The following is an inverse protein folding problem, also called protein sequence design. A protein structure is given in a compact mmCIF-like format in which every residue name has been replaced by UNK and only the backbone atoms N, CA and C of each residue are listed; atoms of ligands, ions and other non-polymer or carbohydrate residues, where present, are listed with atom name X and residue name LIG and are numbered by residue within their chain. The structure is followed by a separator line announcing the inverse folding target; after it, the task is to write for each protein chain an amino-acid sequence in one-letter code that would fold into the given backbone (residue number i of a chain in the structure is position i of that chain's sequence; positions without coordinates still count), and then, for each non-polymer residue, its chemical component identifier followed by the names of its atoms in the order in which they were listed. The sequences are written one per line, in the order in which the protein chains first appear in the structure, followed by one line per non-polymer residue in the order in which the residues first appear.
data_IF_826920841177
#
_entry.id   IF_826920841177
#
_cell.length_a   1.000
_cell.length_b   1.000
_cell.length_c   1.000
_cell.angle_alpha   90.00
_cell.angle_beta   90.00
_cell.angle_gamma   90.00
#
_symmetry.space_group_name_H-M   'P 1'
#
loop_
_entity.id
_entity.type
_entity.pdbx_description
1 polymer ?
#
# COMPACT_ATOMS: atom_id res chain seq x y z
N UNK A 1 -6.08 -18.65 1.83
CA UNK A 1 -7.29 -18.44 0.44
C UNK A 1 -7.69 -17.28 0.27
N UNK A 2 -7.14 -16.54 -1.22
CA UNK A 2 -7.83 -15.75 -1.67
C UNK A 2 -9.66 -15.11 -0.94
N UNK A 3 -9.71 -14.09 -0.17
CA UNK A 3 -11.20 -13.71 0.05
C UNK A 3 -11.79 -12.67 -1.18
N UNK A 4 -10.97 -12.63 -2.17
CA UNK A 4 -11.44 -11.88 -3.30
C UNK A 4 -12.75 -12.21 -4.08
N UNK A 5 -12.55 -13.78 -3.91
CA UNK A 5 -13.88 -14.12 -5.11
C UNK A 5 -15.09 -13.59 -4.01
N UNK A 6 -14.82 -14.18 -2.95
CA UNK A 6 -16.11 -14.14 -1.99
C UNK A 6 -16.28 -12.61 -1.76
N UNK A 7 -15.47 -11.36 -1.88
CA UNK A 7 -16.07 -10.09 -1.57
C UNK A 7 -16.65 -9.60 -3.27
N UNK A 8 -16.00 -9.95 -4.04
CA UNK A 8 -16.46 -9.05 -5.57
C UNK A 8 -17.79 -10.03 -5.73
N UNK A 9 -18.21 -11.24 -5.75
CA UNK A 9 -19.56 -11.88 -5.67
C UNK A 9 -20.45 -11.20 -4.95
N UNK A 10 -20.63 -10.27 -3.88
CA UNK A 10 -21.26 -9.34 -3.23
C UNK A 10 -21.54 -8.20 -3.78
N UNK A 11 -20.86 -7.91 -5.21
CA UNK A 11 -21.41 -7.01 -6.41
C UNK A 11 -21.81 -7.60 -7.00
N UNK A 12 -22.07 -8.69 -7.32
CA UNK A 12 -22.30 -9.39 -8.68
C UNK A 12 -21.51 -9.28 -9.49
N UNK A 13 -20.37 -9.37 -9.18
CA UNK A 13 -18.65 -9.19 -10.16
C UNK A 13 -18.34 -10.84 -9.65
N UNK A 14 -18.00 -11.48 -10.82
CA UNK A 14 -16.47 -12.81 -10.94
C UNK A 14 -15.17 -12.06 -11.02
N UNK A 15 -14.28 -12.65 -10.90
CA UNK A 15 -12.82 -12.69 -11.30
C UNK A 15 -12.62 -12.15 -12.64
N UNK A 16 -13.17 -13.25 -13.76
CA UNK A 16 -13.35 -13.00 -14.71
C UNK A 16 -13.74 -11.63 -15.64
N UNK A 17 -14.83 -11.36 -14.77
CA UNK A 17 -15.59 -10.21 -14.77
C UNK A 17 -14.49 -8.55 -14.79
N UNK A 18 -13.61 -9.06 -14.22
CA UNK A 18 -12.74 -7.74 -13.90
C UNK A 18 -11.19 -8.26 -14.04
N UNK A 19 -10.96 -9.36 -14.11
CA UNK A 19 -9.50 -9.50 -15.08
C UNK A 19 -9.70 -9.74 -16.50
N UNK A 20 -8.71 -9.40 -17.24
CA UNK A 20 -8.85 -9.64 -18.88
C UNK A 20 -8.32 -11.26 -18.64
N UNK A 21 -8.77 -12.14 -20.05
CA UNK A 21 -8.41 -13.78 -19.47
C UNK A 21 -7.08 -13.44 -20.26
N UNK A 22 -6.38 -12.57 -20.99
CA UNK A 22 -4.94 -12.55 -21.27
C UNK A 22 -3.90 -12.01 -20.32
N UNK A 23 -4.53 -11.90 -19.18
CA UNK A 23 -3.57 -11.85 -18.05
C UNK A 23 -3.58 -12.80 -16.98
N UNK A 24 -3.65 -14.14 -17.32
CA UNK A 24 -3.58 -15.65 -16.72
C UNK A 24 -2.90 -15.93 -17.18
N UNK A 25 -2.41 -16.82 -15.95
CA UNK A 25 -1.01 -17.20 -15.96
C UNK A 25 0.42 -16.75 -16.31
N UNK A 26 0.94 -15.84 -15.82
CA UNK A 26 2.11 -14.67 -15.91
C UNK A 26 2.10 -14.76 -13.67
N UNK A 27 2.91 -15.22 -13.48
CA UNK A 27 2.65 -15.33 -12.00
C UNK A 27 3.24 -13.63 -11.34
N UNK A 28 4.16 -12.95 -12.05
CA UNK A 28 4.62 -11.87 -11.33
C UNK A 28 3.16 -10.68 -11.35
N UNK A 29 2.80 -10.87 -12.56
CA UNK A 29 1.38 -10.28 -12.79
C UNK A 29 0.47 -10.90 -12.16
N UNK A 30 0.37 -11.53 -11.98
CA UNK A 30 -0.69 -12.62 -10.97
C UNK A 30 -0.82 -12.19 -9.83
N UNK A 31 -0.05 -11.34 -8.84
CA UNK A 31 0.28 -11.37 -7.79
C UNK A 31 0.00 -10.20 -7.91
N UNK A 32 0.71 -8.97 -8.50
CA UNK A 32 0.33 -7.24 -8.35
C UNK A 32 -1.11 -7.22 -9.10
N UNK A 33 -1.85 -8.38 -9.73
CA UNK A 33 -3.25 -8.13 -10.02
C UNK A 33 -4.10 -8.32 -8.24
N UNK A 34 -3.40 -9.63 -7.66
CA UNK A 34 -4.34 -9.81 -6.84
C UNK A 34 -4.28 -8.79 -5.13
N UNK A 35 -3.00 -8.29 -5.49
CA UNK A 35 -2.82 -6.87 -4.21
C UNK A 35 -3.61 -5.75 -4.79
N UNK A 36 -3.83 -5.61 -6.49
CA UNK A 36 -4.43 -4.37 -6.61
C UNK A 36 -5.68 -4.62 -6.34
N UNK A 37 -6.26 -5.74 -7.11
CA UNK A 37 -7.72 -6.02 -6.51
C UNK A 37 -8.68 -6.07 -5.08
N UNK A 38 -7.16 -6.45 -3.70
CA UNK A 38 -7.43 -6.32 -2.28
C UNK A 38 -7.51 -4.94 -1.86
N UNK A 39 -6.30 -4.30 -2.51
CA UNK A 39 -6.33 -2.78 -2.59
C UNK A 39 -7.53 -1.87 -2.97
N UNK A 40 -8.22 -2.17 -4.18
CA UNK A 40 -9.52 -1.96 -4.15
C UNK A 40 -11.04 -2.31 -3.46
N UNK A 41 -10.85 -3.53 -2.80
CA UNK A 41 -11.44 -4.07 -2.09
C UNK A 41 -10.99 -3.27 -0.75
N UNK A 42 -10.22 -2.99 -0.30
CA UNK A 42 -9.74 -1.83 0.94
C UNK A 42 -10.85 -0.84 0.81
N UNK A 43 -9.76 0.19 -0.30
CA UNK A 43 -10.81 1.07 -0.61
C UNK A 43 -12.15 1.23 -0.24
N UNK A 44 -13.18 0.52 -0.97
CA UNK A 44 -14.36 0.40 -0.85
C UNK A 44 -14.90 0.39 0.43
N UNK A 45 -14.42 -0.73 1.20
CA UNK A 45 -14.69 -0.44 2.17
C UNK A 45 -14.70 -0.11 3.37
N UNK A 46 -13.44 1.07 3.04
CA UNK A 46 -13.70 2.37 3.78
C UNK A 46 -14.07 3.71 3.61
N UNK A 47 -14.70 3.60 2.30
CA UNK A 47 -15.16 4.73 1.62
C UNK A 47 -16.46 5.12 2.12
N UNK A 48 -16.79 6.03 2.48
CA UNK A 48 -18.10 6.53 2.78
C UNK A 48 -19.31 6.40 1.53
N UNK A 49 -18.87 6.25 0.38
CA UNK A 49 -19.93 6.76 -0.85
C UNK A 49 -20.10 5.53 -1.55
N UNK A 50 -21.23 4.47 -1.35
CA UNK A 50 -20.72 3.48 -2.05
C UNK A 50 -21.74 3.28 -3.50
N UNK A 51 -21.66 4.53 -3.84
CA UNK A 51 -21.55 4.92 -5.63
C UNK A 51 -20.80 4.61 -6.14
N UNK A 52 -19.94 5.47 -5.86
CA UNK A 52 -18.22 5.40 -6.06
C UNK A 52 -17.47 4.42 -5.60
N UNK A 53 -17.82 3.88 -4.59
CA UNK A 53 -17.51 2.50 -4.53
C UNK A 53 -17.84 1.16 -5.87
N UNK A 54 -18.56 1.23 -6.25
CA UNK A 54 -19.31 0.79 -6.75
C UNK A 54 -18.44 0.42 -8.09
N UNK A 55 -18.57 1.97 -9.07
CA UNK A 55 -17.72 2.72 -10.20
C UNK A 55 -16.47 2.22 -10.31
N UNK A 56 -15.47 2.01 -9.13
CA UNK A 56 -14.43 1.94 -8.72
C UNK A 56 -13.91 0.26 -9.27
N UNK A 57 -15.18 -0.34 -8.38
CA UNK A 57 -15.35 -2.12 -8.40
C UNK A 57 -14.99 -2.99 -9.92
N UNK A 58 -16.23 -2.07 -10.51
CA UNK A 58 -16.36 -2.46 -12.05
C UNK A 58 -15.44 -2.18 -13.02
N UNK A 59 -14.63 -1.68 -13.01
CA UNK A 59 -13.20 -1.62 -13.39
C UNK A 59 -13.00 -2.76 -14.12
N UNK A 60 -12.63 -3.09 -15.18
CA UNK A 60 -11.74 -4.19 -15.87
C UNK A 60 -9.97 -3.84 -15.97
N UNK A 61 -9.24 -4.56 -15.27
CA UNK A 61 -7.89 -4.60 -15.75
C UNK A 61 -7.58 -5.67 -17.01
N UNK A 62 -7.14 -4.82 -17.33
CA UNK A 62 -6.93 -5.32 -19.36
C UNK A 62 -5.69 -5.28 -19.36
N UNK A 63 -4.36 -4.50 -19.06
CA UNK A 63 -3.36 -4.45 -19.39
C UNK A 63 -2.59 -4.39 -17.70
N UNK A 64 -1.28 -4.99 -17.28
CA UNK A 64 -0.16 -4.75 -16.63
C UNK A 64 0.69 -4.69 -16.55
N UNK A 65 1.62 -4.09 -16.16
CA UNK A 65 3.37 -3.93 -16.56
C UNK A 65 4.21 -3.16 -15.80
N UNK A 66 5.03 -3.74 -15.96
CA UNK A 66 6.53 -3.14 -14.60
C UNK A 66 6.97 -1.68 -15.69
N UNK A 67 6.77 -0.61 -14.56
CA UNK A 67 7.59 0.26 -14.64
C UNK A 67 9.14 0.70 -14.37
N UNK A 68 8.90 0.90 -13.08
CA UNK A 68 10.32 0.52 -12.51
C UNK A 68 10.29 -1.14 -11.45
N UNK A 69 11.28 -1.58 -12.07
CA UNK A 69 11.53 -2.63 -11.65
C UNK A 69 11.54 -2.72 -9.82
N UNK A 70 10.43 -3.90 -9.79
CA UNK A 70 10.10 -3.89 -8.01
C UNK A 70 9.56 -3.01 -7.43
N UNK A 71 9.52 -1.81 -7.78
CA UNK A 71 8.92 -0.84 -7.72
C UNK A 71 7.32 0.06 -7.67
N UNK A 72 7.66 0.13 -8.87
CA UNK A 72 6.44 0.66 -9.82
C UNK A 72 5.83 -0.11 -10.99
N UNK A 73 4.86 -0.04 -10.75
CA UNK A 73 3.71 -1.31 -11.41
C UNK A 73 2.71 0.27 -12.45
N UNK A 74 2.28 -0.33 -13.76
CA UNK A 74 1.19 0.09 -14.54
C UNK A 74 0.47 -0.84 -14.73
N UNK A 75 -1.21 0.00 -13.99
CA UNK A 75 -2.10 -1.40 -14.43
C UNK A 75 -3.08 -0.48 -15.26
N UNK A 76 -3.97 -0.78 -16.55
CA UNK A 76 -4.54 -0.36 -17.32
C UNK A 76 -6.17 -1.28 -16.89
N UNK A 77 -6.93 0.12 -16.16
CA UNK A 77 -8.06 -0.35 -16.20
C UNK A 77 -9.10 0.23 -17.67
N UNK A 78 -10.38 -0.79 -17.73
CA UNK A 78 -11.16 -0.32 -18.53
C UNK A 78 -12.78 -0.13 -18.38
N UNK A 79 -13.40 0.47 -18.83
CA UNK A 79 -14.73 1.29 -17.99
C UNK A 79 -15.16 1.54 -19.58
N UNK A 80 -15.94 0.48 -20.13
CA UNK A 80 -17.13 0.95 -21.44
C UNK A 80 -15.82 1.19 -22.44
N UNK A 81 -15.83 2.25 -23.08
CA UNK A 81 -14.75 2.51 -24.22
C UNK A 81 -13.86 3.18 -23.52
N UNK A 82 -13.78 3.58 -22.42
CA UNK A 82 -12.51 4.63 -21.75
C UNK A 82 -11.30 3.65 -21.15
N UNK A 83 -9.90 3.83 -21.64
CA UNK A 83 -8.80 3.21 -20.80
C UNK A 83 -7.94 4.48 -20.39
N UNK A 84 -7.70 3.78 -18.55
CA UNK A 84 -6.97 4.88 -17.71
C UNK A 84 -6.30 3.68 -17.09
N UNK A 85 -4.73 4.38 -17.15
CA UNK A 85 -3.54 3.69 -16.96
C UNK A 85 -3.33 4.55 -15.34
N UNK A 86 -3.20 3.63 -14.30
CA UNK A 86 -2.66 3.88 -13.27
C UNK A 86 -1.32 3.11 -13.03
N UNK A 87 -0.47 4.13 -11.81
CA UNK A 87 0.91 3.81 -11.51
C UNK A 87 0.65 3.47 -9.94
N UNK A 88 0.82 2.37 -9.69
CA UNK A 88 1.18 1.85 -8.62
C UNK A 88 1.85 1.37 -7.36
N UNK A 89 2.34 1.21 -6.77
CA UNK A 89 3.46 0.58 -5.95
C UNK A 89 3.29 -0.82 -6.04
N UNK A 90 4.48 -1.31 -6.34
CA UNK A 90 4.54 -2.66 -6.06
C UNK A 90 4.07 -3.59 -5.22
N UNK A 91 4.55 -3.24 -3.95
CA UNK A 91 4.69 -4.04 -2.68
C UNK A 91 2.88 -3.78 -1.74
N UNK A 92 2.62 -2.82 -2.16
CA UNK A 92 0.86 -2.55 -1.61
C UNK A 92 -0.25 -2.69 -2.63
N UNK A 93 0.90 -2.51 -3.94
CA UNK A 93 -0.85 -1.95 -4.98
C UNK A 93 -1.47 -0.29 -5.00
N UNK A 94 -1.13 0.30 -4.08
CA UNK A 94 -1.86 1.76 -3.65
C UNK A 94 -1.40 2.66 -5.00
N UNK A 95 -2.20 3.01 -5.24
CA UNK A 95 -2.52 4.51 -6.81
C UNK A 95 -1.18 5.49 -6.28
N UNK A 96 -0.31 5.39 -7.09
CA UNK A 96 0.09 6.76 -6.58
C UNK A 96 0.27 8.20 -8.00
N UNK A 97 -0.90 7.64 -8.77
CA UNK A 97 -1.78 8.52 -10.03
C UNK A 97 -1.57 7.97 -11.10
N UNK A 98 -2.41 8.65 -12.07
CA UNK A 98 -2.74 8.18 -13.57
C UNK A 98 -2.06 8.94 -14.54
N UNK A 99 -1.31 8.31 -15.27
CA UNK A 99 -0.80 8.60 -16.65
C UNK A 99 -1.77 9.06 -17.53
N UNK A 100 -1.61 10.56 -17.91
CA UNK A 100 -1.98 11.12 -19.13
C UNK A 100 -3.54 11.77 -18.11
N UNK A 101 -3.13 12.51 -17.40
CA UNK A 101 -4.05 13.48 -16.89
C UNK A 101 -3.30 14.73 -17.26
N UNK A 102 -4.15 15.50 -18.05
CA UNK A 102 -3.30 16.90 -18.01
C UNK A 102 -3.63 17.28 -16.22
N UNK A 103 -3.23 18.67 -16.46
CA UNK A 103 -3.38 19.55 -14.59
C UNK A 103 -4.75 19.45 -14.15
N UNK A 104 -5.76 19.02 -14.95
CA UNK A 104 -7.02 19.02 -14.11
C UNK A 104 -7.47 17.60 -13.67
N UNK A 105 -7.68 17.53 -12.47
CA UNK A 105 -8.12 15.76 -11.85
C UNK A 105 -9.11 15.53 -12.61
N UNK A 106 -9.45 14.15 -13.14
CA UNK A 106 -10.61 13.55 -14.06
C UNK A 106 -11.73 13.77 -13.49
N UNK A 107 -12.41 15.18 -13.91
CA UNK A 107 -13.77 15.13 -12.96
C UNK A 107 -14.91 14.65 -14.54
N UNK A 108 -14.65 13.33 -14.67
CA UNK A 108 -15.75 12.76 -15.57
C UNK A 108 -16.93 12.28 -14.40
N UNK A 109 -17.79 12.57 -14.97
CA UNK A 109 -19.15 12.41 -14.33
C UNK A 109 -19.22 10.70 -13.66
N UNK A 110 -18.76 10.50 -12.75
CA UNK A 110 -19.03 8.81 -12.27
C UNK A 110 -17.77 8.39 -11.60
N UNK A 111 -16.54 8.97 -12.12
CA UNK A 111 -15.48 8.28 -11.71
C UNK A 111 -14.43 8.84 -10.33
N UNK A 112 -14.23 8.04 -9.66
CA UNK A 112 -13.88 8.59 -7.91
C UNK A 112 -12.74 9.36 -8.35
N UNK A 113 -12.52 10.11 -7.91
CA UNK A 113 -11.64 11.54 -8.32
C UNK A 113 -9.89 10.30 -8.07
N UNK A 114 -9.58 10.02 -9.19
CA UNK A 114 -8.16 9.76 -9.45
C UNK A 114 -7.39 10.78 -8.75
N UNK A 115 -6.58 10.75 -7.95
CA UNK A 115 -5.41 12.04 -7.29
C UNK A 115 -4.40 12.24 -8.41
N UNK A 116 -3.89 13.57 -8.50
CA UNK A 116 -3.00 13.93 -9.94
C UNK A 116 -1.92 13.49 -9.19
N UNK A 117 -0.61 12.72 -9.58
CA UNK A 117 -0.10 12.28 -9.38
C UNK A 117 1.32 13.40 -8.94
N UNK A 118 1.81 13.27 -7.95
CA UNK A 118 2.95 14.59 -7.56
C UNK A 118 4.13 14.50 -8.05
N UNK A 119 4.41 15.59 -8.20
CA UNK A 119 5.65 16.37 -9.62
C UNK A 119 6.83 15.56 -9.45
N UNK A 120 7.25 15.07 -8.21
CA UNK A 120 8.75 14.15 -7.52
C UNK A 120 8.25 13.00 -8.35
N UNK A 121 6.84 12.32 -7.69
CA UNK A 121 6.98 11.21 -8.60
C UNK A 121 7.21 10.86 -9.99
N UNK A 122 6.60 12.08 -10.71
CA UNK A 122 6.36 11.98 -12.10
C UNK A 122 7.78 11.99 -12.76
N UNK A 123 8.66 13.13 -11.78
CA UNK A 123 10.10 13.22 -12.44
C UNK A 123 10.88 12.02 -11.94
N UNK A 124 10.82 11.39 -11.11
CA UNK A 124 11.03 10.12 -10.24
C UNK A 124 10.93 8.45 -11.48
N UNK A 125 9.73 8.52 -11.76
CA UNK A 125 9.39 8.02 -13.03
C UNK A 125 10.01 7.68 -14.17
N UNK A 126 9.88 9.34 -14.45
CA UNK A 126 11.12 9.82 -16.28
C UNK A 126 12.16 9.38 -15.99
N UNK A 127 12.45 10.26 -14.82
CA UNK A 127 14.33 9.85 -14.30
C UNK A 127 14.65 8.16 -14.37
N UNK A 128 14.03 7.93 -13.65
CA UNK A 128 14.72 6.15 -13.87
C UNK A 128 14.25 5.66 -15.35
N UNK A 129 13.32 6.13 -16.07
CA UNK A 129 13.16 5.25 -17.19
C UNK A 129 13.66 5.86 -18.17
N UNK A 130 14.41 6.60 -17.97
CA UNK A 130 15.64 6.66 -18.95
C UNK A 130 17.52 7.29 -18.69
N UNK A 131 17.02 6.61 -17.47
CA UNK A 131 18.99 6.52 -16.27
C UNK A 131 19.08 4.63 -17.38
N UNK A 132 20.09 5.03 -17.80
CA UNK A 132 20.93 3.48 -18.54
C UNK A 132 21.83 3.53 -17.14
N UNK A 133 22.46 4.27 -16.31
CA UNK A 133 22.82 3.57 -15.23
C UNK A 133 22.07 3.59 -14.01
N UNK A 134 22.41 2.04 -13.57
CA UNK A 134 21.46 1.82 -12.18
C UNK A 134 21.84 2.87 -10.96
N UNK A 135 20.96 3.64 -10.56
CA UNK A 135 21.04 4.08 -9.09
C UNK A 135 21.46 3.66 -8.15
N UNK A 136 22.07 4.69 -6.77
CA UNK A 136 22.45 4.15 -6.32
C UNK A 136 21.59 3.66 -4.82
N UNK A 137 20.57 4.32 -5.21
CA UNK A 137 19.78 3.77 -4.08
C UNK A 137 18.60 2.51 -5.22
N UNK A 138 18.74 1.43 -5.40
CA UNK A 138 18.43 0.56 -5.75
C UNK A 138 16.59 0.11 -5.47
N UNK A 139 16.03 0.17 -4.18
CA UNK A 139 14.81 0.60 -3.81
C UNK A 139 13.66 1.95 -3.27
N UNK A 140 12.71 1.45 -3.83
CA UNK A 140 11.79 2.43 -3.30
C UNK A 140 11.57 2.90 -1.55
N UNK A 141 11.80 1.75 -0.85
CA UNK A 141 12.23 1.95 0.51
C UNK A 141 14.01 2.93 1.36
N UNK A 142 14.72 2.74 0.23
CA UNK A 142 15.58 3.79 0.41
C UNK A 142 14.85 5.26 0.64
N UNK A 143 13.56 5.64 0.07
CA UNK A 143 13.16 6.81 -0.17
C UNK A 143 12.53 6.79 1.40
N UNK A 144 12.29 6.01 1.78
CA UNK A 144 11.42 6.69 2.93
C UNK A 144 12.42 7.56 4.01
N UNK A 145 11.75 8.62 4.51
CA UNK A 145 12.51 9.28 5.42
C UNK A 145 11.95 9.18 6.99
N UNK A 146 12.53 8.60 7.44
CA UNK A 146 12.18 8.89 9.24
C UNK A 146 13.21 9.35 10.13
N UNK A 147 13.02 9.50 11.30
CA UNK A 147 13.76 9.99 12.42
C UNK A 147 14.49 8.99 13.32
N UNK A 148 14.85 9.19 14.37
CA UNK A 148 15.24 8.42 15.42
C UNK A 148 16.25 7.12 14.66
N UNK A 149 17.70 7.75 14.05
CA UNK A 149 18.86 6.77 13.40
C UNK A 149 19.12 5.66 14.44
N UNK A 150 19.37 6.53 15.99
CA UNK A 150 19.88 5.46 16.18
C UNK A 150 19.05 3.99 16.78
N UNK A 151 17.98 4.07 16.73
CA UNK A 151 17.04 2.78 17.61
C UNK A 151 16.39 2.51 16.23
N UNK A 152 16.10 2.80 14.85
CA UNK A 152 15.20 2.49 13.78
C UNK A 152 16.24 2.58 12.45
N UNK A 153 16.23 1.97 11.96
CA UNK A 153 16.41 1.79 10.46
C UNK A 153 15.54 1.72 9.42
N UNK A 154 15.27 2.83 8.69
CA UNK A 154 14.00 2.97 7.78
C UNK A 154 12.59 2.69 8.30
N UNK A 155 12.74 3.18 9.30
CA UNK A 155 11.64 3.24 10.26
C UNK A 155 11.45 1.60 10.91
N UNK A 156 12.23 0.23 10.99
CA UNK A 156 12.21 -0.38 11.18
C UNK A 156 13.25 -0.71 12.51
N UNK A 157 12.25 -1.15 13.65
CA UNK A 157 13.15 -1.39 14.58
C UNK A 157 14.52 -2.06 14.88
N UNK A 158 15.90 -1.64 14.61
CA UNK A 158 17.02 -2.29 14.67
C UNK A 158 17.15 -3.90 15.33
N UNK A 159 16.57 -3.45 16.84
CA UNK A 159 16.46 -5.07 17.46
C UNK A 159 15.50 -5.86 16.89
N UNK A 160 14.54 -5.75 15.78
CA UNK A 160 14.21 -6.98 15.32
C UNK A 160 14.80 -7.13 14.03
N UNK A 161 15.35 -6.20 13.40
CA UNK A 161 16.47 -6.70 12.02
C UNK A 161 16.77 -7.57 12.56
N UNK A 162 17.95 -7.42 13.56
CA UNK A 162 19.22 -8.01 14.66
C UNK A 162 18.71 -9.59 14.91
N UNK A 163 17.14 -9.21 15.62
CA UNK A 163 16.63 -10.92 16.02
C UNK A 163 16.31 -11.46 14.35
N UNK A 164 15.85 -10.89 12.88
CA UNK A 164 15.52 -11.33 11.29
C UNK A 164 16.56 -11.59 11.22
N UNK A 165 18.16 -11.47 11.26
CA UNK A 165 19.32 -11.57 10.61
C UNK A 165 19.83 -13.05 11.68
N UNK A 166 19.88 -12.95 12.64
CA UNK A 166 20.41 -14.55 13.35
C UNK A 166 19.26 -15.44 12.81
N UNK A 167 18.16 -15.22 12.49
CA UNK A 167 17.18 -16.22 11.68
C UNK A 167 16.90 -16.48 10.38
N UNK A 168 17.90 -15.48 9.16
CA UNK A 168 17.94 -15.32 7.96
C UNK A 168 17.64 -16.24 7.02
N UNK A 169 17.53 -18.15 7.67
CA UNK A 169 17.16 -18.91 6.61
C UNK A 169 15.57 -19.04 6.81
N UNK A 170 15.07 -18.89 7.90
CA UNK A 170 13.37 -19.03 8.02
C UNK A 170 12.79 -18.09 7.23
N UNK A 171 11.91 -18.88 6.38
CA UNK A 171 10.88 -17.98 5.31
C UNK A 171 9.80 -17.39 6.55
N UNK A 172 9.81 -17.57 8.05
CA UNK A 172 8.68 -17.02 8.94
C UNK A 172 9.36 -15.71 8.93
N UNK A 173 10.78 -15.31 8.96
CA UNK A 173 11.32 -13.79 9.08
C UNK A 173 11.32 -12.98 8.30
N UNK A 174 11.47 -14.23 6.71
CA UNK A 174 11.64 -13.21 5.58
C UNK A 174 10.20 -12.48 5.05
N UNK A 175 9.10 -13.52 5.53
CA UNK A 175 7.43 -12.49 5.64
C UNK A 175 7.15 -11.76 6.50
N UNK A 176 7.82 -11.80 7.94
CA UNK A 176 7.93 -10.89 8.29
C UNK A 176 8.65 -9.32 8.51
N UNK A 177 9.68 -9.49 7.58
CA UNK A 177 10.41 -8.27 7.14
C UNK A 177 9.53 -7.60 5.80
N UNK A 178 9.42 -8.75 5.34
CA UNK A 178 8.36 -8.68 3.72
C UNK A 178 6.85 -7.04 4.38
N UNK A 179 6.59 -8.09 5.52
CA UNK A 179 5.19 -7.23 6.40
C UNK A 179 5.53 -6.14 6.35
N UNK A 180 6.66 -6.07 7.21
CA UNK A 180 7.06 -4.89 7.99
C UNK A 180 7.07 -3.36 6.49
N UNK A 181 7.87 -3.94 5.25
CA UNK A 181 8.13 -2.85 4.58
C UNK A 181 6.65 -2.64 4.28
N UNK A 182 6.14 -3.61 3.49
CA UNK A 182 4.60 -3.52 3.31
C UNK A 182 3.74 -2.49 3.75
N UNK A 183 3.90 -2.86 5.28
CA UNK A 183 3.44 -1.73 6.28
C UNK A 183 3.34 -0.24 6.14
N UNK A 184 4.52 -0.23 6.44
CA UNK A 184 4.98 0.95 5.80
C UNK A 184 5.25 1.90 4.76
N UNK A 185 5.43 1.02 3.70
CA UNK A 185 4.53 1.86 2.10
C UNK A 185 3.54 1.95 2.37
N UNK A 186 2.39 1.08 3.14
CA UNK A 186 1.37 1.78 2.66
C UNK A 186 0.70 2.71 3.83
N UNK A 187 1.78 3.21 5.12
CA UNK A 187 1.27 4.54 5.72
C UNK A 187 2.02 5.44 4.97
N UNK A 188 3.13 5.36 4.17
CA UNK A 188 3.89 6.86 3.12
C UNK A 188 2.73 6.51 1.93
N UNK A 189 2.10 5.96 1.66
CA UNK A 189 1.68 5.47 0.12
C UNK A 189 0.15 6.76 -0.09
N UNK A 190 -0.08 7.46 0.90
CA UNK A 190 -1.09 8.62 1.28
C UNK A 190 -0.40 10.27 0.49
N UNK A 191 1.15 10.06 1.04
CA UNK A 191 1.64 10.90 0.76
C UNK A 191 1.91 11.35 -0.82
N UNK A 192 1.74 10.19 -1.38
CA UNK A 192 2.09 10.49 -3.16
C UNK A 192 1.31 10.99 -4.12
N UNK A 193 -0.40 11.10 -3.54
CA UNK A 193 -1.40 11.31 -4.48
C UNK A 193 -1.95 12.96 -3.69
N UNK A 194 -1.03 13.79 -3.15
CA UNK A 194 -1.26 15.45 -2.62
C UNK A 194 -1.15 16.33 -3.92
N UNK A 195 -1.19 15.77 -4.87
CA UNK A 195 -0.68 16.39 -5.98
C UNK A 195 -0.11 18.01 -6.12
N UNK A 196 0.40 18.18 -4.72
CA UNK A 196 1.96 19.07 -4.48
C UNK A 196 2.67 18.51 -4.13
N UNK A 197 4.08 18.79 -4.34
CA UNK A 197 5.40 18.63 -3.38
C UNK A 197 5.32 18.85 -2.09
N UNK A 198 5.83 17.95 -1.29
CA UNK A 198 5.78 18.20 -0.16
C UNK A 198 7.40 17.98 0.48
N UNK A 199 8.13 18.68 1.12
CA UNK A 199 8.93 18.15 1.90
C UNK A 199 8.66 17.16 3.16
N UNK A 200 9.69 16.10 3.36
CA UNK A 200 9.79 15.66 4.84
C UNK A 200 8.83 16.24 5.96
N UNK A 201 9.37 17.48 6.04
CA UNK A 201 9.26 18.45 7.12
C UNK A 201 7.94 18.95 7.13
N UNK A 202 7.53 19.51 5.92
CA UNK A 202 6.42 19.85 5.46
C UNK A 202 4.93 19.07 5.66
N UNK A 203 5.22 17.42 5.29
CA UNK A 203 4.97 15.82 5.98
C UNK A 203 4.33 15.95 7.26
N UNK A 204 5.75 15.84 7.63
CA UNK A 204 5.42 15.90 9.40
C UNK A 204 4.96 17.18 10.22
N UNK A 205 5.02 18.17 9.92
CA UNK A 205 4.28 19.60 10.17
C UNK A 205 2.72 19.27 9.96
N UNK A 206 1.77 18.90 8.78
CA UNK A 206 0.94 18.15 8.72
C UNK A 206 0.17 17.54 9.75
N UNK A 207 1.14 15.91 9.72
CA UNK A 207 0.75 15.03 10.55
C UNK A 207 0.33 15.45 11.93
N UNK A 208 1.38 16.78 12.52
CA UNK A 208 1.52 17.29 13.78
C UNK A 208 0.57 18.64 13.88
N UNK A 209 -1.18 18.45 12.95
CA UNK A 209 -2.36 19.42 12.89
C UNK A 209 -1.65 21.19 11.99
N UNK A 210 -0.57 21.26 11.88
CA UNK A 210 -0.54 22.08 11.36
C UNK A 210 -0.46 22.72 9.68
N UNK A 211 -1.71 23.50 9.29
CA UNK A 211 -1.79 23.58 8.11
C UNK A 211 -1.23 24.71 7.54
N UNK A 212 -0.86 25.47 8.15
CA UNK A 212 0.12 26.49 7.68
C UNK A 212 1.16 25.91 6.54
N UNK A 213 0.48 26.45 5.49
CA UNK A 213 1.47 26.08 4.03
C UNK A 213 1.97 27.19 3.57
N UNK A 214 3.33 27.55 3.93
CA UNK A 214 4.13 28.33 3.33
C UNK A 214 4.06 27.48 1.69
N UNK A 215 3.73 28.27 0.57
CA UNK A 215 4.21 27.97 -0.97
C UNK A 215 5.85 28.46 -1.03
N UNK A 216 6.98 27.01 -0.94
CA UNK A 216 7.96 26.80 -0.93
C UNK A 216 7.91 26.72 -2.75
N UNK A 217 8.67 27.74 -3.00
CA UNK A 217 8.89 27.70 -4.93
C UNK A 217 9.90 26.87 -5.28
N UNK A 218 9.76 26.35 -6.42
CA UNK A 218 10.76 24.90 -6.96
C UNK A 218 11.71 25.75 -6.83
N UNK A 219 12.74 25.04 -5.90
CA UNK A 219 14.52 25.34 -6.09
C UNK A 219 14.77 24.20 -7.65
N UNK A 220 15.31 24.50 -8.54
CA UNK A 220 16.37 23.84 -9.50
C UNK A 220 16.96 22.90 -9.00
N UNK A 221 17.26 21.96 -8.76
CA UNK A 221 17.68 20.78 -8.13
C UNK A 221 17.07 19.28 -8.37
N UNK A 222 17.81 18.14 -8.65
CA UNK A 222 17.22 16.85 -8.70
C UNK A 222 16.35 16.57 -7.85
N UNK A 223 15.11 16.88 -7.68
CA UNK A 223 14.10 16.50 -6.31
C UNK A 223 14.27 14.84 -6.24
N UNK A 224 14.74 14.90 -5.16
CA UNK A 224 14.92 13.43 -4.77
C UNK A 224 13.22 13.37 -4.13
N UNK A 225 12.56 12.31 -4.37
CA UNK A 225 10.87 11.44 -4.17
C UNK A 225 11.50 11.52 -2.34
N UNK A 226 10.37 12.07 -1.87
CA UNK A 226 10.58 11.96 -0.28
C UNK A 226 9.24 11.19 -0.10
N UNK A 227 9.44 10.33 0.70
CA UNK A 227 8.48 9.25 1.44
C UNK A 227 8.03 9.19 3.19
N UNK A 228 7.84 10.22 3.69
CA UNK A 228 7.90 10.68 5.12
C UNK A 228 7.32 9.66 5.98
N UNK A 229 7.77 9.33 7.10
CA UNK A 229 7.02 8.05 8.33
C UNK A 229 6.85 8.90 9.46
N UNK A 230 5.93 9.10 9.45
CA UNK A 230 5.56 9.17 10.91
C UNK A 230 6.04 8.41 11.99
N UNK A 231 6.81 9.42 13.33
CA UNK A 231 7.21 7.95 14.08
C UNK A 231 6.20 7.29 15.03
N UNK A 232 5.00 7.41 14.76
CA UNK A 232 3.98 6.44 15.58
C UNK A 232 3.74 5.06 14.75
N UNK A 233 4.24 5.45 13.64
CA UNK A 233 4.36 4.51 12.42
C UNK A 233 5.60 3.07 12.32
N UNK A 234 6.63 3.58 13.37
CA UNK A 234 7.59 2.58 13.21
C UNK A 234 7.47 1.47 13.57
N UNK A 235 8.33 0.00 12.87
CA UNK A 235 7.47 -1.28 13.59
C UNK A 235 8.54 -1.13 14.38
N UNK A 236 8.13 -1.72 15.31
CA UNK A 236 8.62 -2.82 16.60
C UNK A 236 8.99 -3.94 16.30
N UNK A 237 7.94 -4.62 15.81
CA UNK A 237 8.17 -6.36 15.30
C UNK A 237 6.57 -6.17 14.49
N UNK A 238 6.59 -7.89 14.30
CA UNK A 238 5.79 -8.65 12.87
C UNK A 238 5.71 -10.04 13.78
N UNK A 239 4.16 -10.14 14.45
CA UNK A 239 4.12 -11.40 15.05
C UNK A 239 2.79 -11.95 13.89
N UNK A 240 2.81 -13.11 13.96
CA UNK A 240 1.87 -13.91 13.40
C UNK A 240 0.81 -14.77 14.63
N UNK A 241 1.10 -14.59 16.15
CA UNK A 241 0.32 -14.68 16.91
C UNK A 241 -0.29 -13.66 17.88
N UNK A 242 -1.64 -14.26 18.47
CA UNK A 242 -2.38 -13.31 19.51
C UNK A 242 -1.75 -13.19 20.86
N UNK A 243 -0.61 -12.29 21.41
CA UNK A 243 -0.71 -11.79 22.26
C UNK A 243 -1.56 -11.33 23.56
N UNK A 244 -2.35 -12.06 23.69
CA UNK A 244 -4.11 -12.40 24.31
C UNK A 244 -3.65 -13.22 25.64
N UNK A 245 -3.06 -13.27 27.08
CA UNK A 245 -3.13 -13.77 28.02
C UNK A 245 -2.01 -15.21 28.34
N UNK A 246 -2.66 -15.74 29.00
CA UNK A 246 -1.22 -16.76 29.40
C UNK A 246 -1.27 -18.32 28.53
N UNK A 247 -2.79 -18.46 27.76
CA UNK A 247 -2.90 -19.26 27.04
C UNK A 247 -2.70 -19.87 25.61
N UNK A 248 -1.92 -20.52 25.08
CA UNK A 248 -1.22 -20.52 23.60
C UNK A 248 -2.68 -20.58 23.02
N UNK A 249 -2.51 -19.23 22.29
CA UNK A 249 -4.51 -19.17 21.22
C UNK A 249 -4.04 -20.06 19.50
N UNK A 250 -4.94 -20.59 18.59
CA UNK A 250 -4.10 -20.97 17.61
C UNK A 250 -3.77 -19.40 16.85
N UNK A 251 -3.20 -19.06 15.66
CA UNK A 251 -2.22 -18.42 15.31
C UNK A 251 -3.30 -17.71 14.02
N UNK A 252 -2.78 -16.21 14.28
CA UNK A 252 -3.83 -15.59 13.09
C UNK A 252 -3.65 -15.94 11.82
N UNK A 253 -4.97 -16.03 11.26
CA UNK A 253 -5.56 -16.64 10.31
C UNK A 253 -4.49 -15.88 9.00
N UNK A 254 -4.16 -16.87 8.21
CA UNK A 254 -3.09 -16.95 7.09
C UNK A 254 -2.83 -15.47 6.08
N UNK A 255 -3.88 -14.60 6.20
CA UNK A 255 -3.67 -13.39 5.42
C UNK A 255 -3.62 -11.90 6.48
N UNK A 256 -3.61 -11.90 8.12
CA UNK A 256 -3.36 -11.13 8.77
C UNK A 256 -2.09 -11.37 9.43
N UNK A 257 -1.45 -10.14 9.50
CA UNK A 257 -0.70 -9.98 10.79
C UNK A 257 -0.57 -8.90 11.58
N UNK A 258 -0.17 -9.64 12.61
CA UNK A 258 0.12 -7.98 13.94
C UNK A 258 1.73 -7.28 13.53
N UNK A 259 1.15 -6.01 13.44
CA UNK A 259 2.52 -5.08 13.69
C UNK A 259 1.92 -4.08 14.60
N UNK A 260 3.31 -4.35 15.88
CA UNK A 260 3.66 -3.41 16.95
C UNK A 260 4.33 -2.18 16.40
N UNK A 261 4.06 -0.75 16.77
CA UNK A 261 4.05 0.41 16.88
C UNK A 261 4.17 0.37 18.07
N UNK A 262 5.35 1.79 18.37
CA UNK A 262 5.43 2.15 19.17
C UNK A 262 4.02 3.25 20.08
N UNK A 263 3.07 3.46 19.34
CA UNK A 263 1.55 3.98 19.41
C UNK A 263 0.50 2.80 19.73
N UNK A 264 0.59 1.85 19.00
CA UNK A 264 -0.21 0.81 19.17
C UNK A 264 0.21 -0.65 18.36
N UNK A 265 -0.50 -1.73 18.47
CA UNK A 265 -0.48 -2.88 17.47
C UNK A 265 -2.02 -2.61 16.35
N UNK A 266 -1.22 -2.88 15.13
CA UNK A 266 -2.11 -2.78 14.08
C UNK A 266 -2.43 -3.95 13.00
N UNK A 267 -3.84 -4.46 12.97
CA UNK A 267 -3.98 -5.88 12.57
C UNK A 267 -4.26 -5.48 10.69
N UNK A 268 -3.38 -5.62 10.12
CA UNK A 268 -2.90 -5.51 8.69
C UNK A 268 -3.02 -6.71 7.74
N UNK A 269 -3.30 -6.65 6.42
CA UNK A 269 -3.17 -7.49 5.60
C UNK A 269 -1.88 -7.68 5.28
N UNK A 270 -1.34 -9.20 5.01
CA UNK A 270 0.13 -9.53 4.49
C UNK A 270 0.40 -9.20 3.43
N UNK A 271 -0.42 -9.48 2.14
CA UNK A 271 -0.30 -9.15 0.96
C UNK A 271 0.08 -7.85 0.37
N UNK A 272 -0.28 -6.94 1.56
CA UNK A 272 -0.14 -5.26 1.07
C UNK A 272 0.44 -4.35 2.32
N UNK A 273 -0.26 -4.85 3.56
CA UNK A 273 0.51 -4.35 4.44
C UNK A 273 -0.68 -3.22 5.19
N UNK A 274 -2.02 -3.14 4.18
CA UNK A 274 -2.89 -2.61 4.35
C UNK A 274 -3.43 -2.56 5.78
N UNK A 275 -4.13 -1.71 7.11
CA UNK A 275 -4.18 -1.79 7.78
C UNK A 275 -6.06 -1.89 8.13
N UNK A 276 -6.42 -3.38 8.87
CA UNK A 276 -7.82 -3.65 8.88
C UNK A 276 -8.16 -3.55 10.27
N UNK A 277 -7.98 -3.05 11.32
CA UNK A 277 -7.86 -3.01 12.74
C UNK A 277 -6.56 -3.33 13.31
N UNK A 278 -7.18 -2.41 14.94
CA UNK A 278 -5.87 -2.08 15.63
C UNK A 278 -6.47 -3.50 16.94
N UNK A 279 -5.16 -2.95 17.89
CA UNK A 279 -5.15 -3.83 19.60
C UNK A 279 -6.70 -3.41 19.72
N UNK A 280 -7.29 -1.80 19.45
CA UNK A 280 -8.69 -1.51 20.23
C UNK A 280 -9.60 -2.11 20.33
N UNK A 281 -9.96 -2.11 18.43
CA UNK A 281 -11.03 -2.56 18.22
C UNK A 281 -11.11 -3.90 17.46
N UNK A 282 -10.07 -4.69 17.62
CA UNK A 282 -9.58 -5.51 16.84
C UNK A 282 -9.32 -5.41 15.28
N UNK A 283 -9.56 -6.98 14.60
CA UNK A 283 -9.91 -6.51 13.00
C UNK A 283 -11.61 -6.11 12.88
N UNK A 284 -11.96 -5.18 11.65
CA UNK A 284 -13.13 -4.38 11.55
C UNK A 284 -14.27 -5.74 11.27
N UNK A 285 -15.53 -5.58 11.91
CA UNK A 285 -16.55 -6.80 11.39
C UNK A 285 -16.58 -7.02 9.61
N UNK A 286 -16.46 -5.95 9.03
CA UNK A 286 -16.77 -6.35 7.58
C UNK A 286 -15.60 -7.31 6.97
N UNK A 287 -14.53 -7.28 8.01
CA UNK A 287 -12.75 -7.59 7.23
C UNK A 287 -13.13 -9.03 7.63
N UNK A 288 -13.64 -9.45 9.04
CA UNK A 288 -14.02 -10.77 10.04
C UNK A 288 -15.14 -11.54 9.23
N UNK A 289 -16.07 -10.75 8.80
CA UNK A 289 -16.57 -11.67 7.49
C UNK A 289 -16.47 -11.98 6.21
N UNK A 290 -15.44 -11.56 5.57
CA UNK A 290 -14.64 -11.28 4.86
C UNK A 290 -13.67 -12.65 4.39
N UNK A 291 -12.51 -12.22 5.88
CA UNK A 291 -11.39 -13.65 6.13
C UNK A 291 -12.07 -14.50 6.85
N UNK A 292 -13.55 -14.91 7.26
CA UNK A 292 -13.84 -16.41 8.32
C UNK A 292 -12.96 -16.01 9.55
N UNK A 293 -12.63 -14.82 9.99
CA UNK A 293 -11.99 -14.57 11.63
C UNK A 293 -12.82 -14.19 12.66
N UNK A 294 -12.54 -13.76 13.55
CA UNK A 294 -13.25 -12.96 15.03
C UNK A 294 -12.18 -12.11 15.23
N UNK A 295 -12.57 -11.44 15.76
CA UNK A 295 -12.42 -9.42 16.15
C UNK A 295 -10.51 -10.04 17.10
N UNK A 296 -10.03 -10.79 16.94
CA UNK A 296 -8.74 -10.91 17.42
C UNK A 296 -7.56 -11.30 15.72
N UNK A 297 -8.61 -11.60 14.87
CA UNK A 297 -8.00 -12.22 13.91
C UNK A 297 -8.01 -13.74 13.49
N UNK A 298 -8.22 -14.53 14.59
CA UNK A 298 -8.32 -16.01 14.70
C UNK A 298 -8.95 -16.37 13.49
N UNK A 299 -8.87 -17.28 13.27
CA UNK A 299 -10.11 -18.30 12.06
C UNK A 299 -11.79 -18.74 12.87
N UNK A 300 -12.11 -19.06 12.36
CA UNK A 300 -13.94 -19.16 12.71
C UNK A 300 -14.09 -20.85 12.10
#
# INVERSE_FOLDING_TARGET
MSFLPRFYQQFELSIDDIVAPTLHGRDCQASVILRFLMTKAWYVLNAQDSTQAQLWLCAKVVDVHEVISAQVWSITERRGMTDTVLHVLYETCEVIGCAGASDQPLVSSGIPQIPLMRGDWASFVTEVSHSTTPSAKTSLFDRVVWHNGEEYESGISKLFLRRASSFNTSTEWVDKIAIAKRYILSCVAPNSVSGLFKTARQMADEFGGDTQQPHVRRLHGSQNLSLYLPEHHYVECVSFIVSLGPQPRPGLHSAIAAVQTPAREYMVLRENGLTIGCEEDGVAPVWQKLLGCDSHGCPI
#
